data_IF_680351715768
#
_entry.id   IF_680351715768
#
_cell.length_a   1.000
_cell.length_b   1.000
_cell.length_c   1.000
_cell.angle_alpha   90.00
_cell.angle_beta   90.00
_cell.angle_gamma   90.00
#
_symmetry.space_group_name_H-M   'P 1'
#
loop_
_entity.id
_entity.type
_entity.pdbx_description
1 polymer ?
#
# COMPACT_ATOMS: atom_id res chain seq x y z
N UNK A 1 5.86 -8.89 24.17
CA UNK A 1 6.16 -7.94 23.34
C UNK A 1 5.41 -6.98 22.38
N UNK A 2 6.09 -6.30 21.74
CA UNK A 2 5.73 -4.87 20.53
C UNK A 2 6.31 -5.40 19.29
N UNK A 3 5.30 -5.42 18.22
CA UNK A 3 5.22 -5.38 16.76
C UNK A 3 4.73 -5.29 16.14
N UNK A 4 4.86 -3.86 16.02
CA UNK A 4 3.90 -3.49 15.28
C UNK A 4 4.11 -2.45 13.88
N UNK A 5 3.50 -2.56 12.71
CA UNK A 5 4.06 -1.38 11.58
C UNK A 5 3.07 -0.63 11.27
N UNK A 6 3.27 0.48 11.17
CA UNK A 6 2.29 1.70 10.11
C UNK A 6 3.06 1.85 9.12
N UNK A 7 2.30 1.89 7.89
CA UNK A 7 3.63 2.13 6.70
C UNK A 7 2.26 2.80 5.74
N UNK A 8 2.62 4.10 5.47
CA UNK A 8 2.11 4.83 4.08
C UNK A 8 2.95 4.76 2.71
N UNK A 9 2.52 4.35 1.90
CA UNK A 9 3.34 4.40 0.70
C UNK A 9 2.08 4.25 -0.77
N UNK A 10 3.17 3.99 -1.72
CA UNK A 10 2.68 3.85 -3.03
C UNK A 10 2.83 2.34 -3.54
N UNK A 11 1.89 1.54 -4.31
CA UNK A 11 2.04 0.22 -5.15
C UNK A 11 3.21 0.93 -5.83
N UNK A 12 3.92 -0.04 -5.75
CA UNK A 12 4.88 -0.21 -6.90
C UNK A 12 4.58 -1.19 -8.56
N UNK A 13 3.51 -1.88 -8.07
CA UNK A 13 3.11 -2.81 -9.26
C UNK A 13 2.12 -3.30 -8.55
N UNK A 14 0.92 -3.47 -9.49
CA UNK A 14 -0.51 -4.50 -9.30
C UNK A 14 0.21 -5.24 -8.09
N UNK A 15 -0.89 -5.12 -6.82
CA UNK A 15 -0.98 -6.45 -5.65
C UNK A 15 -0.97 -7.80 -6.86
N UNK A 16 -0.14 -8.67 -6.21
CA UNK A 16 0.42 -10.11 -6.89
C UNK A 16 -0.77 -11.08 -5.74
N UNK A 17 -2.29 -11.56 -6.20
CA UNK A 17 -2.74 -12.17 -5.60
C UNK A 17 -2.78 -13.70 -6.05
N UNK A 18 -2.35 -14.93 -4.74
CA UNK A 18 -1.89 -16.09 -5.16
C UNK A 18 -2.90 -16.66 -3.91
N UNK A 19 -3.49 -18.49 -4.33
CA UNK A 19 -3.75 -19.05 -3.24
C UNK A 19 -2.94 -20.31 -3.04
N UNK A 20 -2.54 -20.80 -1.38
CA UNK A 20 -2.10 -21.52 -1.09
C UNK A 20 -2.52 -22.89 -1.48
N UNK A 21 -2.31 -23.95 -1.37
CA UNK A 21 -2.78 -25.35 -1.58
C UNK A 21 -3.82 -25.25 -0.60
N UNK A 22 -3.80 -25.04 0.56
CA UNK A 22 -5.06 -24.95 1.57
C UNK A 22 -5.98 -24.14 1.01
N UNK A 23 -5.71 -23.24 -0.11
CA UNK A 23 -6.85 -22.40 -0.63
C UNK A 23 -7.09 -20.86 0.56
N UNK A 24 -6.06 -20.95 0.90
CA UNK A 24 -6.27 -19.11 1.44
C UNK A 24 -5.27 -18.24 0.50
N UNK A 25 -6.09 -17.27 0.48
CA UNK A 25 -5.35 -16.37 -0.33
C UNK A 25 -4.28 -15.57 0.31
N UNK A 26 -3.45 -15.69 -0.49
CA UNK A 26 -2.42 -14.46 -0.24
C UNK A 26 -1.60 -13.33 -0.79
N UNK A 27 -1.79 -12.38 -0.68
CA UNK A 27 -1.25 -11.38 -1.69
C UNK A 27 0.08 -10.96 -1.92
N UNK A 28 0.79 -10.20 -2.19
CA UNK A 28 1.99 -9.78 -2.11
C UNK A 28 2.36 -8.56 -2.91
N UNK A 29 3.04 -7.48 -2.16
CA UNK A 29 3.07 -6.32 -2.82
C UNK A 29 4.34 -5.86 -1.98
N UNK A 30 4.71 -4.60 -3.09
CA UNK A 30 6.07 -3.81 -2.52
C UNK A 30 5.07 -2.47 -2.20
N UNK A 31 5.46 -1.52 -1.50
CA UNK A 31 5.22 -0.26 -1.21
C UNK A 31 6.78 0.55 -1.02
N UNK A 32 6.49 1.51 -1.61
CA UNK A 32 7.30 2.77 -1.85
C UNK A 32 7.23 3.73 -1.04
N UNK A 33 7.91 3.86 0.40
CA UNK A 33 7.95 4.82 1.28
C UNK A 33 8.69 5.70 1.27
N UNK A 34 8.32 7.30 1.45
CA UNK A 34 9.50 8.16 1.31
C UNK A 34 9.78 8.33 2.68
N UNK A 35 11.25 8.54 2.73
CA UNK A 35 11.89 9.11 3.60
C UNK A 35 11.48 10.43 4.28
N UNK A 36 11.55 10.96 5.64
CA UNK A 36 10.99 12.06 5.94
C UNK A 36 12.19 13.10 6.05
N UNK A 37 13.53 12.46 5.04
CA UNK A 37 14.56 13.83 5.04
C UNK A 37 15.13 13.65 3.31
N UNK A 38 15.08 14.42 2.88
CA UNK A 38 16.03 14.81 1.35
C UNK A 38 17.21 14.43 1.48
N UNK A 39 17.55 13.73 0.70
CA UNK A 39 19.17 14.26 0.24
C UNK A 39 19.63 14.71 0.03
N UNK A 40 20.87 14.81 0.87
CA UNK A 40 21.84 16.27 0.51
C UNK A 40 22.22 16.21 -0.63
N UNK A 41 22.61 15.32 -1.13
CA UNK A 41 23.67 15.11 -2.29
C UNK A 41 22.69 15.42 -3.33
N UNK A 42 21.74 14.65 -3.45
CA UNK A 42 20.47 15.18 -5.13
C UNK A 42 19.70 16.36 -4.48
N UNK A 43 19.24 16.49 -3.52
CA UNK A 43 18.29 17.15 -3.11
C UNK A 43 16.56 16.77 -3.20
N UNK A 44 16.94 15.18 -3.36
CA UNK A 44 15.66 14.31 -3.62
C UNK A 44 14.95 13.82 -2.40
N UNK A 45 13.94 13.23 -2.52
CA UNK A 45 14.17 12.10 -1.30
C UNK A 45 14.26 11.05 -1.92
N UNK A 46 14.37 9.94 -0.94
CA UNK A 46 14.74 8.11 -1.62
C UNK A 46 13.38 8.08 -0.74
N UNK A 47 13.34 6.71 -1.39
CA UNK A 47 12.16 6.20 -1.12
C UNK A 47 12.83 4.71 -0.92
N UNK A 48 12.14 3.81 0.79
CA UNK A 48 12.39 2.41 0.85
C UNK A 48 11.42 1.84 0.28
N UNK A 49 11.67 0.33 -0.59
CA UNK A 49 10.83 -0.42 -1.34
C UNK A 49 10.40 -1.63 -0.39
N UNK A 50 9.25 -1.41 0.81
CA UNK A 50 9.06 -2.25 1.54
C UNK A 50 8.18 -3.45 1.08
N UNK A 51 8.94 -4.94 1.11
CA UNK A 51 7.85 -6.02 0.48
C UNK A 51 6.66 -6.18 1.81
N UNK A 52 5.71 -6.56 1.23
CA UNK A 52 5.05 -6.82 2.49
C UNK A 52 3.44 -7.60 1.59
N UNK A 53 3.19 -8.69 2.92
CA UNK A 53 2.03 -9.66 2.63
C UNK A 53 0.83 -9.28 3.37
N UNK A 54 -0.12 -10.35 2.63
CA UNK A 54 -1.62 -10.22 2.89
C UNK A 54 -2.20 -11.62 3.10
N UNK A 55 -2.98 -11.56 3.63
CA UNK A 55 -3.62 -12.88 4.05
C UNK A 55 -5.37 -12.51 4.12
N UNK A 56 -5.82 -13.71 3.00
CA UNK A 56 -7.51 -13.80 3.20
C UNK A 56 -7.99 -13.16 2.99
N UNK A 57 -9.00 -12.37 3.28
CA UNK A 57 -10.25 -12.15 2.71
C UNK A 57 -9.59 -10.15 2.75
N UNK A 58 -8.56 -10.15 3.28
CA UNK A 58 -7.94 -8.49 3.54
C UNK A 58 -7.42 -8.42 2.30
N UNK A 59 -6.23 -10.02 1.75
CA UNK A 59 -5.55 -10.22 0.34
C UNK A 59 -6.36 -9.99 -0.59
N UNK A 60 -7.71 -10.51 -1.09
CA UNK A 60 -8.62 -10.12 -1.80
C UNK A 60 -9.31 -9.02 -2.12
N UNK A 61 -9.61 -8.14 -1.13
CA UNK A 61 -9.79 -6.88 -0.68
C UNK A 61 -8.67 -5.68 -1.52
N UNK A 62 -7.65 -6.45 -1.51
CA UNK A 62 -6.79 -5.41 -1.69
C UNK A 62 -6.20 -5.05 -3.31
N UNK A 63 -6.14 -6.75 -3.59
CA UNK A 63 -6.03 -6.91 -4.91
C UNK A 63 -7.01 -6.47 -5.90
N UNK A 64 -8.30 -6.29 -5.33
CA UNK A 64 -9.57 -6.18 -5.91
C UNK A 64 -9.55 -4.37 -6.12
N UNK A 65 -9.35 -3.64 -4.96
CA UNK A 65 -9.68 -2.49 -4.88
C UNK A 65 -8.50 -1.84 -5.16
N UNK A 66 -7.05 -2.14 -5.68
CA UNK A 66 -6.30 -1.28 -5.75
C UNK A 66 -5.28 -1.42 -7.19
N UNK A 67 -4.20 -0.55 -7.33
CA UNK A 67 -3.46 -1.20 -8.39
C UNK A 67 -2.40 0.09 -8.42
N UNK A 68 -1.28 -0.38 -9.49
CA UNK A 68 -0.24 0.21 -8.91
C UNK A 68 -0.22 1.69 -8.80
N UNK A 69 0.33 2.45 -7.86
CA UNK A 69 0.65 3.75 -8.17
C UNK A 69 -0.40 4.26 -6.84
N UNK A 70 -1.06 3.65 -6.15
CA UNK A 70 -2.58 3.81 -5.14
C UNK A 70 -1.42 4.48 -3.87
N UNK A 71 -2.06 5.55 -3.15
CA UNK A 71 -1.22 5.74 -1.91
C UNK A 71 -2.30 4.71 -0.92
N UNK A 72 -1.72 3.97 -0.28
CA UNK A 72 -2.24 3.22 0.86
C UNK A 72 -1.18 3.63 2.15
N UNK A 73 -2.23 3.37 3.27
CA UNK A 73 -1.83 3.14 4.31
C UNK A 73 -2.14 1.48 5.40
N UNK A 74 -0.87 0.73 5.42
CA UNK A 74 -1.15 -0.53 6.32
C UNK A 74 -0.73 -0.63 7.34
N UNK A 75 -1.33 -1.22 8.23
CA UNK A 75 -0.94 -1.76 9.34
C UNK A 75 -0.19 -3.11 10.26
N UNK A 76 0.45 -3.51 10.76
CA UNK A 76 0.89 -5.00 10.44
C UNK A 76 2.20 -5.35 11.73
N UNK A 77 3.11 -6.24 11.15
CA UNK A 77 3.57 -6.56 12.27
C UNK A 77 5.17 -6.61 11.26
N UNK A 78 6.48 -6.88 11.40
CA UNK A 78 7.42 -7.46 10.84
C UNK A 78 7.31 -9.09 11.48
N UNK A 79 7.91 -9.64 9.87
CA UNK A 79 8.51 -11.00 10.03
C UNK A 79 9.30 -10.91 9.51
N UNK A 80 10.36 -12.54 9.82
CA UNK A 80 11.47 -12.94 8.90
C UNK A 80 11.17 -14.51 9.00
N UNK A 81 11.51 -14.96 7.85
CA UNK A 81 11.53 -16.07 7.03
C UNK A 81 13.09 -16.23 6.77
N UNK A 82 13.49 -17.78 6.65
CA UNK A 82 14.55 -18.13 5.83
C UNK A 82 14.52 -19.23 5.34
N UNK A 83 14.83 -19.49 3.80
CA UNK A 83 15.08 -20.46 3.21
C UNK A 83 16.29 -20.58 2.49
N UNK A 84 16.52 -21.54 2.08
CA UNK A 84 17.79 -22.29 1.31
C UNK A 84 17.64 -22.27 -0.05
N UNK A 85 18.03 -21.00 -0.80
CA UNK A 85 18.13 -20.97 -2.30
C UNK A 85 18.61 -22.37 -3.12
N UNK A 86 18.48 -22.18 -4.40
CA UNK A 86 19.53 -23.21 -5.38
C UNK A 86 20.74 -23.77 -4.96
N UNK A 87 21.36 -22.60 -4.33
CA UNK A 87 22.99 -22.67 -4.58
C UNK A 87 23.14 -23.43 -3.23
N UNK A 88 22.34 -23.88 -2.28
CA UNK A 88 22.47 -24.18 -1.10
C UNK A 88 22.98 -23.43 -0.13
N UNK A 89 22.93 -21.94 -0.20
CA UNK A 89 23.06 -20.85 0.63
C UNK A 89 21.45 -20.23 1.11
N UNK A 90 21.97 -20.25 2.85
CA UNK A 90 20.40 -19.61 3.85
C UNK A 90 20.20 -18.10 2.85
N UNK A 91 18.79 -18.19 2.69
CA UNK A 91 18.54 -16.60 2.52
C UNK A 91 17.34 -16.15 3.76
N UNK A 92 17.60 -14.95 4.16
CA UNK A 92 16.70 -14.48 5.08
C UNK A 92 16.00 -13.44 4.00
N UNK A 93 14.51 -13.20 5.06
CA UNK A 93 13.88 -12.36 4.06
C UNK A 93 12.96 -11.80 5.33
N UNK A 94 13.21 -10.55 5.57
CA UNK A 94 12.43 -9.42 6.57
C UNK A 94 11.40 -8.88 5.24
N UNK A 95 9.98 -8.86 5.64
CA UNK A 95 8.76 -8.57 5.06
C UNK A 95 7.45 -7.93 6.37
N UNK A 96 6.82 -7.46 5.62
CA UNK A 96 5.79 -6.93 6.64
C UNK A 96 4.40 -7.79 6.33
N UNK A 97 3.67 -7.84 7.91
CA UNK A 97 2.70 -9.13 7.86
C UNK A 97 1.77 -7.80 7.38
N UNK A 98 0.59 -7.67 6.94
CA UNK A 98 0.06 -6.42 6.43
C UNK A 98 -1.53 -7.25 7.44
N UNK A 99 -2.15 -6.38 8.37
CA UNK A 99 -3.13 -7.42 8.98
C UNK A 99 -4.46 -6.11 8.46
N UNK A 100 -4.17 -4.86 7.41
CA UNK A 100 -5.54 -4.24 7.23
C UNK A 100 -4.64 -3.36 6.54
N UNK A 101 -5.40 -2.54 5.68
CA UNK A 101 -5.28 -1.70 4.91
C UNK A 101 -6.53 -0.09 4.62
N UNK A 102 -6.11 0.67 4.20
CA UNK A 102 -6.51 1.82 4.23
C UNK A 102 -6.10 2.31 2.69
N UNK A 103 -7.20 2.69 1.85
CA UNK A 103 -6.71 3.82 0.65
C UNK A 103 -7.03 4.78 0.50
N UNK A 104 -5.57 5.39 0.53
CA UNK A 104 -5.62 6.59 0.98
C UNK A 104 -5.89 8.05 -0.27
N UNK A 105 -5.30 7.24 -1.25
CA UNK A 105 -5.29 8.07 -2.67
C UNK A 105 -5.90 7.14 -3.86
N UNK A 106 -6.53 7.09 -4.62
CA UNK A 106 -6.35 6.29 -5.94
C UNK A 106 -5.61 7.16 -6.94
N UNK A 107 -4.69 6.97 -8.03
CA UNK A 107 -4.24 7.13 -9.28
C UNK A 107 -4.53 7.01 -10.28
N UNK A 108 -5.68 8.10 -10.41
CA UNK A 108 -6.19 8.05 -11.40
C UNK A 108 -5.88 9.25 -12.51
N UNK A 109 -6.29 9.03 -13.96
CA UNK A 109 -5.58 9.62 -14.95
C UNK A 109 -6.68 11.16 -15.13
N UNK A 110 -6.11 11.85 -15.95
CA UNK A 110 -6.55 13.63 -15.73
C UNK A 110 -8.07 13.41 -15.85
N UNK A 111 -8.47 12.28 -17.05
CA UNK A 111 -9.48 12.21 -17.48
C UNK A 111 -10.84 11.57 -16.47
N UNK A 112 -10.00 10.87 -15.86
CA UNK A 112 -11.00 10.72 -14.84
C UNK A 112 -11.41 11.34 -13.85
N UNK A 113 -9.58 12.17 -13.27
CA UNK A 113 -10.47 13.21 -12.28
C UNK A 113 -11.55 14.56 -12.33
N UNK A 114 -11.14 14.35 -13.62
CA UNK A 114 -12.28 15.31 -14.21
C UNK A 114 -13.72 14.68 -14.08
N UNK A 115 -13.80 13.37 -14.60
CA UNK A 115 -14.70 12.88 -14.49
C UNK A 115 -15.56 12.81 -13.29
N UNK A 116 -15.06 12.20 -12.44
CA UNK A 116 -15.40 12.22 -10.65
C UNK A 116 -15.36 13.85 -10.48
N UNK A 117 -14.82 14.68 -10.68
CA UNK A 117 -15.18 16.45 -10.26
C UNK A 117 -16.65 16.44 -11.20
N UNK A 118 -16.91 16.26 -11.59
CA UNK A 118 -18.24 16.29 -12.49
C UNK A 118 -19.43 15.46 -11.73
N UNK A 119 -18.96 14.55 -11.31
CA UNK A 119 -19.89 14.04 -10.67
C UNK A 119 -20.32 14.15 -9.12
N UNK A 120 -19.06 14.81 -8.84
CA UNK A 120 -18.95 15.41 -7.57
C UNK A 120 -20.50 16.37 -7.48
N UNK A 121 -21.29 16.58 -6.39
CA UNK A 121 -21.93 17.38 -6.23
C UNK A 121 -21.68 19.05 -6.14
N UNK A 122 -21.82 19.98 -6.88
CA UNK A 122 -21.03 21.09 -6.81
C UNK A 122 -21.63 21.45 -5.61
N UNK A 123 -22.21 21.15 -4.46
CA UNK A 123 -22.13 21.91 -3.34
C UNK A 123 -21.64 20.81 -2.47
N UNK A 124 -20.52 19.63 -2.79
CA UNK A 124 -20.15 19.09 -2.18
C UNK A 124 -18.78 19.47 -2.34
N UNK A 125 -18.81 20.00 -3.07
CA UNK A 125 -17.05 20.78 -3.43
C UNK A 125 -17.29 21.92 -2.59
N UNK A 126 -18.41 20.94 -2.10
CA UNK A 126 -17.81 21.46 -2.04
C UNK A 126 -18.00 21.23 -1.35
N UNK A 127 -17.90 21.21 -1.32
CA UNK A 127 -17.40 20.98 -1.06
C UNK A 127 -17.04 20.48 -0.68
N UNK A 128 -17.20 20.64 -0.35
CA UNK A 128 -16.74 20.14 -0.22
C UNK A 128 -16.33 19.98 -0.04
N UNK A 129 -15.93 19.79 0.70
CA UNK A 129 -16.10 19.55 1.54
C UNK A 129 -15.54 19.29 1.69
N UNK A 130 -15.41 18.91 1.81
CA UNK A 130 -15.56 18.84 2.42
C UNK A 130 -15.12 18.50 2.35
N UNK A 131 -15.37 18.65 2.19
CA UNK A 131 -15.02 18.04 2.65
C UNK A 131 -14.73 17.84 3.49
N UNK A 132 -14.86 17.57 3.31
CA UNK A 132 -14.00 17.67 4.34
C UNK A 132 -13.71 17.36 4.42
N UNK A 133 -14.06 17.27 4.87
CA UNK A 133 -13.54 17.23 5.09
C UNK A 133 -13.38 17.30 5.66
N UNK A 134 -13.42 16.81 5.66
CA UNK A 134 -13.65 16.57 6.42
C UNK A 134 -13.30 16.01 6.27
N UNK A 135 -13.28 15.91 6.46
CA UNK A 135 -12.84 15.30 6.59
C UNK A 135 -12.53 14.57 6.84
N UNK A 136 -12.13 14.36 6.68
CA UNK A 136 -10.97 14.18 6.60
C UNK A 136 -10.60 14.19 7.02
N UNK A 137 -10.35 13.81 7.38
CA UNK A 137 -9.33 13.59 8.34
C UNK A 137 -8.60 13.18 8.48
N UNK A 138 -8.03 13.11 8.84
CA UNK A 138 -7.14 12.62 8.37
C UNK A 138 -7.14 12.59 9.29
#
# INVERSE_FOLDING_TARGET
MINNVVLVGRLTRDVELRYTPSNQAVATFTLAVNRNFKNQSTGEREADFINCVMWRQQAENLANWTKKGHLIGITGRIQTRSYDNQQGQRVYVTEVVAESFQILEKRDNAANQASMEDQMPPNFAGQPMDIIDDGLPF
#
